data_IF_525255450964
#
_entry.id   IF_525255450964
#
_cell.length_a   1.000
_cell.length_b   1.000
_cell.length_c   1.000
_cell.angle_alpha   90.00
_cell.angle_beta   90.00
_cell.angle_gamma   90.00
#
_symmetry.space_group_name_H-M   'P 1'
#
loop_
_entity.id
_entity.type
_entity.pdbx_description
1 polymer ?
#
# COMPACT_ATOMS: atom_id res chain seq x y z
N UNK A 1 46.77 -27.19 -26.70
CA UNK A 1 45.97 -26.34 -25.67
C UNK A 1 44.98 -25.14 -26.44
N UNK A 2 43.78 -25.07 -26.29
CA UNK A 2 43.23 -24.15 -27.02
C UNK A 2 42.29 -23.52 -26.33
N UNK A 3 42.72 -22.21 -26.33
CA UNK A 3 41.10 -21.43 -26.50
C UNK A 3 40.90 -20.48 -27.75
N UNK A 4 39.74 -20.45 -27.50
CA UNK A 4 38.62 -19.89 -26.74
C UNK A 4 37.14 -20.22 -27.44
N UNK A 5 36.35 -19.78 -26.16
CA UNK A 5 34.89 -20.07 -27.39
C UNK A 5 34.18 -18.73 -26.58
N UNK A 6 34.16 -17.79 -26.33
CA UNK A 6 33.18 -16.06 -26.43
C UNK A 6 31.55 -17.14 -26.56
N UNK A 7 30.85 -16.77 -25.80
CA UNK A 7 29.93 -16.49 -26.48
C UNK A 7 28.95 -16.09 -24.46
N UNK A 8 28.75 -14.97 -24.88
CA UNK A 8 27.57 -14.19 -24.31
C UNK A 8 26.91 -14.03 -23.42
N UNK A 9 27.45 -13.01 -22.52
CA UNK A 9 26.64 -12.16 -21.67
C UNK A 9 25.13 -12.31 -21.66
N UNK A 10 24.33 -13.08 -21.22
CA UNK A 10 23.05 -12.84 -20.83
C UNK A 10 23.09 -12.68 -18.74
N UNK A 11 23.51 -11.55 -18.32
CA UNK A 11 23.08 -10.41 -16.97
C UNK A 11 21.75 -10.03 -17.43
N UNK A 12 20.95 -11.07 -17.13
CA UNK A 12 19.45 -10.32 -16.94
C UNK A 12 19.79 -9.17 -15.00
N UNK A 13 20.30 -8.31 -15.58
CA UNK A 13 20.05 -7.37 -14.49
C UNK A 13 18.24 -7.43 -14.12
N UNK A 14 18.06 -7.89 -12.71
CA UNK A 14 16.76 -7.61 -12.31
C UNK A 14 16.77 -5.97 -11.50
N UNK A 15 16.83 -5.55 -12.77
CA UNK A 15 16.48 -4.07 -11.77
C UNK A 15 14.72 -4.29 -10.43
N UNK A 16 15.41 -4.49 -9.62
CA UNK A 16 14.42 -4.50 -8.19
C UNK A 16 14.38 -3.25 -7.66
N UNK A 17 13.13 -2.38 -8.35
CA UNK A 17 12.62 -1.23 -8.36
C UNK A 17 12.06 -1.44 -7.30
N UNK A 18 12.29 -1.63 -5.57
CA UNK A 18 11.81 -1.68 -4.81
C UNK A 18 10.58 -1.04 -4.47
N UNK A 19 9.50 -1.57 -5.15
CA UNK A 19 7.89 -0.46 -4.86
C UNK A 19 7.60 -0.46 -3.30
N UNK A 20 8.46 0.19 -2.81
CA UNK A 20 7.69 0.89 -2.08
C UNK A 20 6.45 1.28 -2.28
N UNK A 21 5.16 0.74 -1.23
CA UNK A 21 3.91 1.75 -1.71
C UNK A 21 4.31 3.52 -1.47
N UNK A 22 3.54 3.84 -2.23
CA UNK A 22 3.55 5.54 -2.38
C UNK A 22 3.44 6.20 -1.19
N UNK A 23 2.22 5.35 -0.27
CA UNK A 23 1.39 5.83 0.52
C UNK A 23 1.16 4.59 1.27
N UNK A 24 1.03 5.40 3.00
CA UNK A 24 0.93 4.24 4.35
C UNK A 24 -0.06 5.26 5.07
N UNK A 25 -0.84 4.92 5.01
CA UNK A 25 -1.89 6.03 6.66
C UNK A 25 -1.01 6.38 8.00
N UNK A 26 -0.66 7.65 8.14
CA UNK A 26 -0.01 7.54 9.22
C UNK A 26 -0.29 7.44 10.14
N UNK A 27 -1.89 7.20 10.27
CA UNK A 27 -2.07 6.93 12.10
C UNK A 27 -2.09 5.12 11.83
N UNK A 28 -2.02 4.47 11.06
CA UNK A 28 -1.15 3.00 10.72
C UNK A 28 -0.16 2.55 11.43
N UNK A 29 1.24 3.63 10.92
CA UNK A 29 2.49 3.86 10.67
C UNK A 29 2.97 4.18 12.35
N UNK A 30 1.97 4.69 13.14
CA UNK A 30 2.11 5.11 14.29
C UNK A 30 1.74 4.16 15.22
N UNK A 31 0.86 3.36 15.01
CA UNK A 31 0.50 1.75 15.62
C UNK A 31 1.84 1.07 15.87
N UNK A 32 1.70 0.09 17.11
CA UNK A 32 2.70 -0.84 16.98
C UNK A 32 1.75 -1.97 16.02
N UNK A 33 2.64 -3.12 15.37
CA UNK A 33 2.15 -3.93 14.85
C UNK A 33 0.99 -4.78 14.92
N UNK A 34 1.21 -5.10 16.58
CA UNK A 34 -0.17 -6.04 17.33
C UNK A 34 -1.43 -5.36 17.02
N UNK A 35 -1.67 -3.85 16.94
CA UNK A 35 -2.43 -3.20 16.62
C UNK A 35 -2.81 -3.01 15.57
N UNK A 36 -2.47 -3.17 14.54
CA UNK A 36 -2.60 -2.82 12.84
C UNK A 36 -3.30 -3.96 12.23
N UNK A 37 -4.73 -3.55 11.36
CA UNK A 37 -5.26 -4.77 10.53
C UNK A 37 -4.29 -5.50 10.40
N UNK A 38 -4.97 -6.89 10.62
CA UNK A 38 -4.33 -8.26 9.56
C UNK A 38 -5.68 -9.40 9.51
N UNK A 39 -5.93 -9.74 8.10
CA UNK A 39 -4.96 -8.89 6.76
C UNK A 39 -5.38 -7.38 6.65
N UNK A 40 -3.99 -6.91 6.39
CA UNK A 40 -3.88 -5.78 5.54
C UNK A 40 -4.61 -5.17 4.67
N UNK A 41 -5.86 -4.14 4.65
CA UNK A 41 -6.71 -3.54 3.76
C UNK A 41 -6.19 -3.09 2.40
N UNK A 42 -6.55 -2.63 1.35
CA UNK A 42 -6.54 -1.55 0.55
C UNK A 42 -5.87 -0.51 1.28
N UNK A 43 -7.11 -0.31 2.46
CA UNK A 43 -7.30 1.12 3.16
C UNK A 43 -5.73 1.40 3.46
N UNK A 44 -5.27 0.17 3.73
CA UNK A 44 -3.47 0.88 4.53
C UNK A 44 -2.76 1.92 3.78
N UNK A 45 -2.90 1.42 2.69
CA UNK A 45 -2.36 2.32 1.40
C UNK A 45 -2.63 3.14 0.64
N UNK A 46 -4.23 3.80 1.01
CA UNK A 46 -5.41 4.83 -0.07
C UNK A 46 -5.17 5.75 0.78
N UNK A 47 -4.44 6.47 0.02
CA UNK A 47 -4.45 8.41 0.46
C UNK A 47 -5.64 8.91 0.85
N UNK A 48 -7.30 8.66 -0.08
CA UNK A 48 -8.36 8.82 0.72
C UNK A 48 -8.82 7.99 1.98
N UNK A 49 -8.44 7.19 2.28
CA UNK A 49 -8.70 6.56 3.82
C UNK A 49 -8.48 7.57 4.65
N UNK A 50 -9.53 7.44 5.57
CA UNK A 50 -9.06 8.09 7.09
C UNK A 50 -9.04 7.24 8.08
N UNK A 51 -8.17 7.00 8.95
CA UNK A 51 -7.80 5.77 9.83
C UNK A 51 -8.01 6.53 10.87
N UNK A 52 -8.87 6.31 12.22
CA UNK A 52 -8.35 6.76 13.52
C UNK A 52 -8.53 5.58 14.56
N UNK A 53 -7.98 5.76 15.77
CA UNK A 53 -7.45 5.04 16.61
C UNK A 53 -7.96 5.67 17.76
N UNK A 54 -8.63 5.09 18.92
CA UNK A 54 -8.68 5.42 20.25
C UNK A 54 -7.99 4.05 20.87
N UNK A 55 -8.83 4.49 22.79
CA UNK A 55 -8.02 3.26 23.26
C UNK A 55 -8.74 1.86 22.87
N UNK A 56 -10.10 2.23 22.74
CA UNK A 56 -10.97 0.96 22.33
C UNK A 56 -11.42 0.37 21.19
N UNK A 57 -11.02 1.09 20.17
CA UNK A 57 -11.18 0.71 18.56
C UNK A 57 -10.32 1.30 17.63
N UNK A 58 -10.01 0.80 16.47
CA UNK A 58 -9.11 1.13 15.14
C UNK A 58 -10.32 1.16 14.35
N UNK A 59 -10.44 2.14 13.60
CA UNK A 59 -11.57 2.52 12.51
C UNK A 59 -10.71 3.12 10.71
N UNK A 60 -11.43 2.81 9.66
CA UNK A 60 -11.47 3.21 8.85
C UNK A 60 -12.58 4.20 8.41
N UNK A 61 -12.82 5.31 7.96
CA UNK A 61 -13.43 6.07 7.13
C UNK A 61 -12.95 6.40 5.63
N UNK A 62 -13.96 5.72 4.73
CA UNK A 62 -13.25 5.81 3.32
C UNK A 62 -13.88 7.10 2.58
N UNK A 63 -12.87 8.25 2.18
CA UNK A 63 -13.28 9.21 1.39
C UNK A 63 -13.97 8.56 0.42
N UNK A 64 -13.59 8.14 -0.51
CA UNK A 64 -14.28 7.73 -1.86
C UNK A 64 -15.95 6.95 -1.95
N UNK A 65 -15.92 6.34 -1.01
CA UNK A 65 -17.00 5.37 -0.82
C UNK A 65 -18.13 6.18 0.56
N UNK A 66 -17.36 6.85 1.27
CA UNK A 66 -18.28 7.51 2.50
C UNK A 66 -19.01 6.82 3.53
N UNK A 67 -17.97 6.26 3.79
CA UNK A 67 -18.16 4.97 4.76
C UNK A 67 -17.53 4.46 5.61
N UNK A 68 -17.49 3.26 6.55
CA UNK A 68 -16.78 3.25 7.73
C UNK A 68 -16.61 1.50 6.50
N UNK A 69 -15.11 1.38 6.23
CA UNK A 69 -14.97 -0.03 5.68
C UNK A 69 -13.95 -0.83 6.47
N UNK A 70 -13.58 -0.66 7.39
CA UNK A 70 -12.76 -1.16 8.45
C UNK A 70 -13.16 -0.70 9.89
N UNK A 71 -13.52 -1.79 10.68
CA UNK A 71 -14.00 -1.93 12.01
C UNK A 71 -14.05 -2.96 12.85
N UNK A 72 -12.82 -3.78 11.94
CA UNK A 72 -12.18 -5.45 12.57
C UNK A 72 -13.66 -6.58 12.63
N UNK A 73 -15.10 -5.83 12.07
CA UNK A 73 -16.13 -6.82 12.43
C UNK A 73 -16.35 -8.02 10.77
N UNK A 74 -16.03 -7.31 10.07
CA UNK A 74 -16.03 -8.16 8.70
C UNK A 74 -15.01 -8.41 7.85
N UNK A 75 -14.52 -9.02 6.90
CA UNK A 75 -13.66 -9.28 6.50
C UNK A 75 -12.98 -7.98 5.54
N UNK A 76 -11.63 -7.86 5.41
CA UNK A 76 -10.93 -6.77 4.71
C UNK A 76 -11.31 -6.61 3.07
N UNK A 77 -11.38 -5.88 3.17
CA UNK A 77 -11.52 -5.07 1.41
C UNK A 77 -10.17 -5.24 0.99
N UNK A 78 -9.57 -6.17 0.22
CA UNK A 78 -7.95 -6.67 0.05
C UNK A 78 -8.00 -5.31 -1.78
N UNK A 79 -8.34 -5.59 -2.24
CA UNK A 79 -8.87 -4.91 -3.69
C UNK A 79 -9.99 -3.42 -4.17
N UNK A 80 -9.29 -2.57 -4.54
CA UNK A 80 -10.41 -1.55 -4.34
C UNK A 80 -10.09 0.05 -5.17
N UNK A 81 -10.72 -0.04 -6.59
CA UNK A 81 -10.17 1.03 -7.87
C UNK A 81 -10.39 2.28 -6.25
N UNK A 82 -11.43 2.58 -5.96
CA UNK A 82 -11.32 3.66 -4.73
C UNK A 82 -9.36 4.20 -4.65
N UNK A 83 -8.73 3.20 -4.15
CA UNK A 83 -7.62 3.44 -3.85
C UNK A 83 -6.58 3.90 -4.89
N UNK A 84 -6.72 3.03 -6.00
CA UNK A 84 -5.70 3.64 -7.40
C UNK A 84 -5.88 4.80 -7.86
N UNK A 85 -7.31 5.36 -7.64
CA UNK A 85 -7.76 6.53 -8.12
C UNK A 85 -7.08 7.49 -7.02
N UNK A 86 -7.17 7.06 -5.34
CA UNK A 86 -6.83 7.76 -4.43
C UNK A 86 -5.02 8.45 -5.09
N UNK A 87 -4.30 7.43 -5.30
CA UNK A 87 -3.40 6.90 -5.33
C UNK A 87 -2.63 8.14 -7.05
N UNK A 88 -3.50 7.77 -7.93
CA UNK A 88 -3.56 8.56 -9.29
C UNK A 88 -3.08 10.24 -8.64
N UNK A 89 -4.18 10.56 -8.18
CA UNK A 89 -4.85 12.16 -7.83
C UNK A 89 -3.59 12.76 -6.90
N UNK A 90 -3.10 11.75 -6.02
CA UNK A 90 -1.58 11.98 -4.85
C UNK A 90 -0.70 12.33 -5.83
N UNK A 91 -0.14 11.49 -7.10
CA UNK A 91 0.99 11.72 -7.65
C UNK A 91 0.93 13.24 -8.71
N UNK A 92 -0.29 13.09 -9.05
CA UNK A 92 -0.60 14.61 -9.66
C UNK A 92 -0.40 15.68 -8.63
N UNK A 93 -1.05 15.63 -7.72
CA UNK A 93 -0.93 16.85 -6.82
C UNK A 93 0.60 17.12 -6.52
N UNK A 94 1.34 15.89 -6.52
CA UNK A 94 3.07 15.96 -6.27
C UNK A 94 3.69 16.27 -7.27
N UNK A 95 3.10 15.97 -8.80
CA UNK A 95 4.08 16.99 -10.29
C UNK A 95 3.55 18.39 -10.40
N UNK A 96 2.94 19.15 -9.92
CA UNK A 96 2.10 20.05 -9.92
C UNK A 96 2.64 21.30 -9.25
#
# INVERSE_FOLDING_TARGET
>A
MSDPTTTASAQIEHDQASEQPLYISPTLKNLDAKHRPEPSPACETCPASVWFSTDEVLKCFCGRMHLIVWDGNEPPILKCDGRELAILALMEAQNA
#
